data_IF_087201331652
#
_entry.id   IF_087201331652
#
_cell.length_a   1.000
_cell.length_b   1.000
_cell.length_c   1.000
_cell.angle_alpha   90.00
_cell.angle_beta   90.00
_cell.angle_gamma   90.00
#
_symmetry.space_group_name_H-M   'P 1'
#
loop_
_entity.id
_entity.type
_entity.pdbx_description
1 polymer ?
#
# COMPACT_ATOMS: atom_id res chain seq x y z
N UNK A 1 44.72 -21.92 49.33
CA UNK A 1 42.91 -21.26 48.66
C UNK A 1 43.25 -20.16 47.62
N UNK A 2 43.50 -20.93 46.60
CA UNK A 2 44.06 -19.92 45.43
C UNK A 2 42.96 -19.50 44.69
N UNK A 3 43.08 -17.88 44.86
CA UNK A 3 42.18 -17.42 43.87
C UNK A 3 42.51 -17.89 42.37
N UNK A 4 41.28 -18.13 41.22
CA UNK A 4 41.39 -17.19 40.29
C UNK A 4 39.40 -16.89 39.54
N UNK A 5 39.37 -16.04 40.38
CA UNK A 5 37.78 -15.76 39.80
C UNK A 5 38.40 -14.41 39.19
N UNK A 6 38.19 -14.74 37.64
CA UNK A 6 38.00 -13.42 36.65
C UNK A 6 38.92 -14.18 35.40
N UNK A 7 38.29 -15.24 34.43
CA UNK A 7 38.27 -15.61 33.23
C UNK A 7 37.28 -16.36 32.74
N UNK A 8 36.17 -16.25 33.42
CA UNK A 8 35.06 -16.49 32.35
C UNK A 8 33.59 -15.92 32.53
N UNK A 9 34.03 -14.33 32.58
CA UNK A 9 32.99 -13.27 32.55
C UNK A 9 33.27 -13.04 30.81
N UNK A 10 33.98 -13.19 29.80
CA UNK A 10 33.67 -12.43 28.56
C UNK A 10 33.84 -13.73 27.49
N UNK A 11 33.50 -14.61 27.42
CA UNK A 11 32.91 -15.35 26.61
C UNK A 11 31.26 -15.00 26.18
N UNK A 12 30.36 -14.23 27.20
CA UNK A 12 28.79 -14.65 27.01
C UNK A 12 28.30 -13.53 26.82
N UNK A 13 29.66 -12.54 26.11
CA UNK A 13 28.73 -11.21 25.10
C UNK A 13 28.61 -11.11 24.08
N UNK A 14 29.14 -11.70 22.99
CA UNK A 14 29.57 -11.73 21.61
C UNK A 14 28.61 -13.06 20.94
N UNK A 15 28.13 -13.67 21.01
CA UNK A 15 27.41 -14.67 20.32
C UNK A 15 25.66 -14.56 20.63
N UNK A 16 24.69 -14.18 19.69
CA UNK A 16 23.52 -14.67 19.52
C UNK A 16 22.54 -13.59 20.14
N UNK A 17 22.69 -12.53 20.18
CA UNK A 17 21.45 -11.25 19.82
C UNK A 17 21.33 -12.02 18.33
N UNK A 18 20.32 -13.24 18.24
CA UNK A 18 18.99 -13.64 17.27
C UNK A 18 18.60 -12.23 17.91
N UNK A 19 18.97 -10.85 17.44
CA UNK A 19 18.05 -9.98 16.89
C UNK A 19 17.78 -10.35 15.41
N UNK A 20 16.61 -11.15 15.42
CA UNK A 20 15.83 -11.08 14.32
C UNK A 20 15.35 -9.72 14.13
N UNK A 21 16.18 -9.14 13.62
CA UNK A 21 16.12 -7.85 12.66
C UNK A 21 14.72 -7.86 12.29
N UNK A 22 13.69 -7.33 12.67
CA UNK A 22 12.90 -6.23 11.95
C UNK A 22 12.97 -5.55 10.63
N UNK A 23 13.66 -6.31 9.76
CA UNK A 23 14.03 -5.98 8.59
C UNK A 23 13.15 -4.95 8.12
N UNK A 24 12.73 -3.60 8.25
CA UNK A 24 12.19 -2.75 7.47
C UNK A 24 12.54 -3.18 5.94
N UNK A 25 11.04 -2.89 5.52
CA UNK A 25 10.94 -3.00 3.74
C UNK A 25 11.01 -4.47 3.08
N UNK A 26 9.59 -5.30 3.43
CA UNK A 26 9.35 -6.70 2.76
C UNK A 26 8.47 -6.30 1.61
N UNK A 27 9.27 -5.72 0.29
CA UNK A 27 7.83 -5.37 -0.73
C UNK A 27 7.81 -7.11 -1.51
N UNK A 28 6.87 -7.11 -1.98
CA UNK A 28 6.35 -8.38 -2.74
C UNK A 28 7.59 -8.25 -3.99
N UNK A 29 7.85 -9.39 -4.40
CA UNK A 29 8.94 -9.88 -5.77
C UNK A 29 8.12 -9.32 -6.95
N UNK A 30 9.01 -8.67 -7.89
CA UNK A 30 8.45 -8.76 -9.22
C UNK A 30 7.91 -9.61 -9.90
N UNK A 31 8.21 -11.09 -9.09
CA UNK A 31 7.84 -12.21 -9.76
C UNK A 31 6.39 -12.93 -9.09
N UNK A 32 5.64 -12.10 -8.24
CA UNK A 32 4.64 -12.18 -7.74
C UNK A 32 3.53 -12.48 -8.62
N UNK A 33 3.21 -13.94 -8.60
CA UNK A 33 1.89 -14.28 -9.49
C UNK A 33 0.77 -13.71 -9.10
N UNK A 34 0.40 -12.93 -9.36
CA UNK A 34 -1.06 -11.83 -8.87
C UNK A 34 -2.01 -12.48 -10.07
N UNK A 35 -2.79 -12.95 -9.38
CA UNK A 35 -3.97 -13.40 -10.26
C UNK A 35 -5.37 -12.97 -9.78
N UNK A 36 -6.77 -13.15 -10.69
CA UNK A 36 -7.87 -12.58 -10.13
C UNK A 36 -8.43 -13.26 -8.66
N UNK A 37 -9.24 -12.57 -7.48
CA UNK A 37 -9.35 -12.53 -6.63
C UNK A 37 -8.43 -12.95 -5.82
N UNK A 38 -7.04 -12.76 -5.95
CA UNK A 38 -6.19 -12.38 -5.26
C UNK A 38 -6.15 -11.97 -3.81
N UNK A 39 -5.96 -13.32 -2.89
CA UNK A 39 -6.66 -12.23 -1.20
C UNK A 39 -5.66 -11.13 -0.74
N UNK A 40 -4.29 -11.34 -0.91
CA UNK A 40 -3.33 -10.50 -0.35
C UNK A 40 -3.46 -9.05 -1.23
N UNK A 41 -3.45 -8.86 -2.14
CA UNK A 41 -3.71 -8.31 -3.14
C UNK A 41 -5.28 -7.16 -3.19
N UNK A 42 -6.25 -8.06 -2.22
CA UNK A 42 -7.79 -7.64 -2.21
C UNK A 42 -7.72 -7.01 -0.58
N UNK A 43 -6.70 -7.35 -0.13
CA UNK A 43 -6.66 -6.39 1.35
C UNK A 43 -6.04 -5.09 1.14
N UNK A 44 -4.77 -5.19 0.09
CA UNK A 44 -4.21 -4.10 -0.28
C UNK A 44 -4.95 -3.19 -0.75
N UNK A 45 -6.19 -3.70 -1.80
CA UNK A 45 -6.76 -2.72 -2.70
C UNK A 45 -8.04 -2.49 -1.75
N UNK A 46 -8.23 -2.77 -0.75
CA UNK A 46 -9.12 -2.54 0.65
C UNK A 46 -8.65 -1.20 0.98
N UNK A 47 -7.57 -0.98 1.16
CA UNK A 47 -6.79 0.03 2.02
C UNK A 47 -7.32 1.24 1.10
N UNK A 48 -7.68 1.30 -0.13
CA UNK A 48 -7.82 2.55 -1.11
C UNK A 48 -9.20 2.98 -0.67
N UNK A 49 -10.40 2.21 0.19
CA UNK A 49 -11.67 2.19 0.00
C UNK A 49 -11.73 3.95 0.75
N UNK A 50 -11.08 4.65 1.75
CA UNK A 50 -11.37 5.89 2.39
C UNK A 50 -10.71 6.97 1.17
N UNK A 51 -9.75 6.64 0.52
CA UNK A 51 -9.44 7.74 -0.43
C UNK A 51 -10.51 7.81 -2.03
N UNK A 52 -11.01 6.36 -2.40
CA UNK A 52 -12.27 6.34 -3.09
C UNK A 52 -13.22 6.86 -2.83
N UNK A 53 -13.53 7.06 -1.78
CA UNK A 53 -14.80 7.47 -0.99
C UNK A 53 -15.14 9.13 -0.79
N UNK A 54 -13.64 9.48 -0.61
CA UNK A 54 -13.02 10.98 -0.51
C UNK A 54 -13.33 11.49 -1.46
N UNK A 55 -12.49 10.84 -2.70
CA UNK A 55 -12.89 10.99 -4.39
C UNK A 55 -14.60 11.32 -4.65
N UNK A 56 -15.03 10.32 -4.49
CA UNK A 56 -16.39 10.40 -4.61
C UNK A 56 -17.62 11.29 -4.14
N UNK A 57 -17.26 11.63 -2.71
CA UNK A 57 -17.47 13.11 -2.34
C UNK A 57 -17.17 14.30 -2.59
N UNK A 58 -15.68 14.26 -2.78
CA UNK A 58 -15.31 15.55 -3.90
C UNK A 58 -16.16 16.16 -4.88
N UNK A 59 -16.01 14.73 -5.77
CA UNK A 59 -17.15 14.74 -7.35
C UNK A 59 -18.20 14.79 -7.17
N UNK A 60 -18.77 14.23 -6.00
CA UNK A 60 -20.55 14.58 -5.99
C UNK A 60 -20.18 16.44 -5.77
N UNK A 61 -19.77 16.84 -4.80
CA UNK A 61 -19.67 18.56 -4.18
C UNK A 61 -19.53 18.94 -5.71
N UNK A 62 -18.44 18.67 -6.34
CA UNK A 62 -17.62 19.51 -7.95
C UNK A 62 -17.57 19.46 -8.51
N UNK A 63 -18.85 18.34 -9.30
CA UNK A 63 -18.76 17.75 -10.30
C UNK A 63 -16.99 17.52 -11.23
N UNK A 64 -16.27 17.81 -10.58
CA UNK A 64 -15.16 17.17 -11.77
C UNK A 64 -14.06 16.76 -10.31
N UNK A 65 -13.38 15.85 -10.61
CA UNK A 65 -11.95 15.27 -10.05
C UNK A 65 -11.01 15.86 -9.47
N UNK A 66 -10.26 15.72 -8.14
CA UNK A 66 -9.39 17.17 -7.76
C UNK A 66 -8.46 16.95 -8.68
N UNK A 67 -7.54 18.32 -8.43
CA UNK A 67 -6.23 18.14 -9.27
C UNK A 67 -4.89 17.27 -8.50
N UNK A 68 -4.98 17.84 -7.36
CA UNK A 68 -3.69 17.35 -6.26
C UNK A 68 -4.64 16.52 -5.18
N UNK A 69 -3.63 15.86 -4.50
CA UNK A 69 -4.19 14.88 -3.59
C UNK A 69 -4.52 15.69 -2.23
N UNK A 70 -3.74 16.95 -1.84
CA UNK A 70 -3.97 17.73 -0.91
C UNK A 70 -5.86 18.38 -1.09
N UNK A 71 -6.06 18.23 -1.53
CA UNK A 71 -7.83 18.81 -1.88
C UNK A 71 -8.51 17.39 -1.68
N UNK A 72 -8.17 16.76 -1.68
CA UNK A 72 -9.06 15.54 -0.65
C UNK A 72 -9.03 15.62 0.95
N UNK A 73 -8.39 16.30 1.21
CA UNK A 73 -7.50 16.26 3.15
C UNK A 73 -9.11 16.34 3.51
N UNK A 74 -10.27 17.61 3.17
CA UNK A 74 -11.39 18.68 3.56
C UNK A 74 -12.42 16.87 3.05
N UNK A 75 -12.59 16.00 2.47
CA UNK A 75 -13.13 15.21 2.03
C UNK A 75 -12.88 13.83 2.85
N UNK A 76 -11.72 13.45 3.59
CA UNK A 76 -11.89 12.57 4.36
C UNK A 76 -12.52 12.78 5.37
N UNK A 77 -13.02 11.50 5.75
CA UNK A 77 -13.66 11.01 7.14
C UNK A 77 -12.70 11.70 8.04
N UNK A 78 -13.07 12.53 9.45
CA UNK A 78 -11.95 12.47 10.12
C UNK A 78 -12.57 11.76 11.44
N UNK A 79 -11.54 10.70 11.09
CA UNK A 79 -12.04 9.86 11.79
C UNK A 79 -11.27 7.92 12.04
N UNK A 80 -9.76 8.25 11.78
CA UNK A 80 -8.80 7.45 12.18
C UNK A 80 -7.23 7.20 11.83
N UNK A 81 -6.55 7.66 12.11
CA UNK A 81 -5.19 7.38 12.39
C UNK A 81 -4.74 6.57 11.21
N UNK A 82 -5.05 5.01 11.15
CA UNK A 82 -5.33 4.27 10.48
C UNK A 82 -5.73 4.84 8.87
N UNK A 83 -6.82 5.80 8.98
CA UNK A 83 -7.26 6.27 7.63
C UNK A 83 -6.14 7.32 6.78
N UNK A 84 -5.80 8.12 8.06
CA UNK A 84 -4.54 9.00 7.52
C UNK A 84 -3.10 8.22 6.76
N UNK A 85 -2.74 7.07 7.46
CA UNK A 85 -1.45 6.61 6.96
C UNK A 85 -1.99 5.81 5.37
N UNK A 86 -3.15 5.06 5.37
CA UNK A 86 -4.13 4.88 4.13
C UNK A 86 -3.93 5.71 2.82
N UNK A 87 -4.15 7.01 3.69
CA UNK A 87 -3.80 7.94 2.68
C UNK A 87 -2.48 8.58 2.11
N UNK A 88 -1.37 8.44 2.96
CA UNK A 88 0.01 8.83 2.83
C UNK A 88 0.58 7.79 1.95
N UNK A 89 -0.23 6.17 1.98
CA UNK A 89 0.56 5.27 1.30
C UNK A 89 0.31 5.13 -0.27
N UNK A 90 -1.09 6.12 -0.71
CA UNK A 90 -1.13 5.97 -1.87
C UNK A 90 -0.82 7.51 -2.61
N UNK A 91 -0.27 6.94 -3.68
CA UNK A 91 -0.04 8.42 -5.05
C UNK A 91 -1.68 8.46 -6.08
N UNK A 92 -1.84 9.63 -5.57
CA UNK A 92 -2.86 10.35 -6.16
C UNK A 92 -2.11 10.97 -7.77
N UNK A 93 -2.96 10.54 -8.72
CA UNK A 93 -2.29 10.97 -10.59
C UNK A 93 -4.30 11.47 -10.58
N UNK A 94 -4.07 12.64 -11.61
CA UNK A 94 -5.14 13.02 -11.99
C UNK A 94 -5.55 12.59 -13.67
N UNK A 95 -6.32 12.14 -13.89
CA UNK A 95 -6.33 11.77 -15.59
C UNK A 95 -7.55 13.10 -16.10
N UNK A 96 -7.51 13.03 -16.93
CA UNK A 96 -8.63 13.93 -18.05
C UNK A 96 -10.08 13.86 -18.03
N UNK A 97 -10.34 12.51 -17.59
CA UNK A 97 -11.36 12.09 -17.14
C UNK A 97 -11.54 11.26 -16.45
N UNK A 98 -11.21 11.05 -14.91
CA UNK A 98 -10.50 10.21 -14.23
C UNK A 98 -9.54 10.36 -13.27
N UNK A 99 -9.08 9.28 -12.62
CA UNK A 99 -8.03 9.47 -11.59
C UNK A 99 -7.26 7.89 -11.57
N UNK A 100 -6.17 7.84 -10.76
CA UNK A 100 -5.37 6.80 -10.45
C UNK A 100 -5.01 6.93 -9.16
N UNK A 101 -5.28 5.78 -8.43
CA UNK A 101 -4.42 5.48 -7.31
C UNK A 101 -3.20 4.55 -7.22
N UNK A 102 -2.36 5.04 -6.94
CA UNK A 102 -0.89 3.73 -6.92
C UNK A 102 -0.31 3.74 -5.52
N UNK A 103 -0.50 2.45 -5.51
CA UNK A 103 0.50 1.53 -3.76
C UNK A 103 1.60 1.10 -5.00
N UNK A 104 2.68 1.80 -4.25
CA UNK A 104 3.78 0.84 -4.14
C UNK A 104 3.82 -0.47 -3.22
N UNK A 105 4.07 -1.40 -3.84
CA UNK A 105 3.95 -2.94 -3.06
C UNK A 105 5.39 -3.32 -2.77
N UNK A 106 6.53 -2.47 -2.73
CA UNK A 106 7.68 -3.18 -2.92
C UNK A 106 8.55 -2.48 -3.46
N UNK A 107 9.78 -2.80 -4.04
CA UNK A 107 10.80 -1.70 -4.53
C UNK A 107 9.85 -1.43 -6.20
N UNK A 108 9.85 -2.55 -6.54
CA UNK A 108 9.32 -2.31 -8.26
C UNK A 108 7.63 -2.41 -8.04
N UNK A 109 7.09 -3.82 -7.25
CA UNK A 109 5.70 -4.16 -8.10
C UNK A 109 5.02 -2.88 -7.34
N UNK A 110 3.94 -2.72 -8.21
CA UNK A 110 2.55 -1.71 -7.70
C UNK A 110 0.76 -1.91 -8.64
N UNK A 111 0.01 -1.72 -7.36
CA UNK A 111 -1.11 -1.84 -7.49
C UNK A 111 -1.83 -0.62 -8.08
N UNK A 112 -2.28 -0.52 -9.11
CA UNK A 112 -3.21 0.69 -9.40
C UNK A 112 -4.78 0.74 -9.39
N UNK A 113 -5.07 1.62 -9.05
CA UNK A 113 -6.89 1.11 -8.99
C UNK A 113 -7.11 2.92 -10.42
N UNK A 114 -7.21 2.34 -11.07
CA UNK A 114 -8.58 3.51 -12.55
C UNK A 114 -9.53 3.63 -12.53
N UNK A 115 -9.86 5.18 -12.32
CA UNK A 115 -11.38 5.63 -12.87
C UNK A 115 -10.64 6.08 -14.39
N UNK A 116 -11.79 6.11 -15.06
CA UNK A 116 -11.77 6.28 -15.97
C UNK A 116 -13.24 6.28 -16.54
N UNK A 117 -13.89 7.86 -16.73
CA UNK A 117 -15.00 8.10 -17.17
C UNK A 117 -16.00 7.26 -16.30
N UNK A 118 -16.76 6.15 -16.28
CA UNK A 118 -17.62 4.89 -15.58
C UNK A 118 -16.75 3.82 -15.28
N UNK A 119 -15.89 3.27 -15.41
CA UNK A 119 -15.41 2.51 -15.54
C UNK A 119 -14.28 2.43 -14.45
N UNK A 120 -14.08 1.19 -13.95
CA UNK A 120 -13.07 1.06 -13.03
C UNK A 120 -12.46 -0.02 -12.85
N UNK A 121 -11.14 -0.12 -12.87
CA UNK A 121 -10.08 -1.42 -12.46
C UNK A 121 -9.06 -1.18 -11.56
N UNK A 122 -8.58 -2.64 -11.48
CA UNK A 122 -7.24 -2.88 -10.57
C UNK A 122 -6.52 -3.55 -11.81
N UNK A 123 -4.96 -2.60 -11.71
CA UNK A 123 -3.50 -3.21 -12.24
C UNK A 123 -2.90 -3.37 -11.84
N UNK A 124 -2.35 -4.34 -11.45
CA UNK A 124 -0.90 -4.93 -11.02
C UNK A 124 0.30 -4.74 -12.17
N UNK A 125 1.42 -4.24 -11.29
CA UNK A 125 2.45 -3.99 -12.70
C UNK A 125 3.70 -4.47 -11.50
N UNK A 126 4.05 -5.74 -12.21
CA UNK A 126 5.42 -6.33 -11.51
C UNK A 126 6.49 -5.77 -11.39
N UNK A 127 6.42 -4.58 -12.65
CA UNK A 127 8.02 -3.29 -12.55
C UNK A 127 9.22 -4.05 -12.87
N UNK A 128 9.24 -5.48 -13.48
CA UNK A 128 10.88 -6.08 -13.94
C UNK A 128 10.23 -6.13 -15.21
N UNK A 129 9.43 -4.85 -15.84
CA UNK A 129 9.47 -4.94 -17.35
C UNK A 129 8.32 -5.71 -17.84
N UNK A 130 7.67 -6.88 -17.52
CA UNK A 130 6.33 -7.47 -18.15
C UNK A 130 5.18 -6.73 -17.84
N UNK A 131 4.58 -6.80 -18.72
CA UNK A 131 3.20 -6.46 -18.97
C UNK A 131 2.46 -5.83 -17.86
N UNK A 132 1.79 -5.07 -17.64
CA UNK A 132 0.89 -4.44 -16.47
C UNK A 132 -0.35 -5.40 -17.00
N UNK A 133 -0.94 -5.97 -15.67
CA UNK A 133 -2.36 -6.84 -15.72
C UNK A 133 -3.05 -6.33 -15.21
N UNK A 134 -4.33 -6.10 -15.96
CA UNK A 134 -5.48 -5.88 -15.39
C UNK A 134 -5.94 -7.50 -14.68
N UNK A 135 -6.06 -7.38 -12.84
CA UNK A 135 -6.92 -7.91 -12.15
C UNK A 135 -8.35 -7.95 -11.32
N UNK A 136 -9.26 -8.79 -11.55
CA UNK A 136 -9.93 -8.91 -10.96
C UNK A 136 -10.12 -8.81 -9.31
N UNK A 137 -10.61 -7.77 -8.78
CA UNK A 137 -10.41 -7.70 -6.78
C UNK A 137 -11.89 -7.44 -6.13
N UNK A 138 -12.05 -8.22 -5.10
CA UNK A 138 -13.30 -7.39 -5.09
C UNK A 138 -12.98 -7.15 -3.18
N UNK A 139 -12.32 -5.99 -3.15
CA UNK A 139 -12.09 -4.99 -1.61
C UNK A 139 -12.95 -4.83 -0.90
N UNK A 140 -14.18 -4.49 -1.66
CA UNK A 140 -15.45 -4.07 -0.58
C UNK A 140 -16.33 -4.71 -0.39
N UNK A 141 -17.13 -4.91 0.68
CA UNK A 141 -17.94 -6.11 0.79
C UNK A 141 -19.10 -5.13 -0.29
N UNK A 142 -19.54 -6.44 -1.02
CA UNK A 142 -20.76 -5.88 -1.80
C UNK A 142 -21.91 -4.97 -1.52
N UNK A 143 -22.16 -3.57 -1.98
CA UNK A 143 -22.97 -2.44 -1.48
C UNK A 143 -24.52 -3.28 -1.77
#
# INVERSE_FOLDING_TARGET
MKSFVQGLLLAAILLLTCSCGRGVIGGISSHYPAVDEDPWLTVQAGSALPLVEALERYRNTHSHYPKEKSDLVGFMHSAATKDKENFELWSYISAPKGYRLRLSLGWDPTLEYEQSGSTTRWLFDPGDGSPVKAIVLHPWPNK
#
